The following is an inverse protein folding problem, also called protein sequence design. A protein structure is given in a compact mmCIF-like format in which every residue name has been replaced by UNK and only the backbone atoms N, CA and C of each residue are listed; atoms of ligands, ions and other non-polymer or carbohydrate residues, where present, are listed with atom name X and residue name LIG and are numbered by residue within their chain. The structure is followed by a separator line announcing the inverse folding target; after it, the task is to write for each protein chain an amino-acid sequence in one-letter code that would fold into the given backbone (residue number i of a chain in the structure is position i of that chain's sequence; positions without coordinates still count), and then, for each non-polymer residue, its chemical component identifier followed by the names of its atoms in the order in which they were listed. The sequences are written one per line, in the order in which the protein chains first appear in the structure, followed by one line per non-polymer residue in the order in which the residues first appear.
data_IF_641682468628
#
_entry.id   IF_641682468628
#
_cell.length_a   1.000
_cell.length_b   1.000
_cell.length_c   1.000
_cell.angle_alpha   90.00
_cell.angle_beta   90.00
_cell.angle_gamma   90.00
#
_symmetry.space_group_name_H-M   'P 1'
#
loop_
_entity.id
_entity.type
_entity.pdbx_description
1 polymer ?
#
# COMPACT_ATOMS: atom_id res chain seq x y z
N UNK A 1 -12.06 4.45 39.65
CA UNK A 1 -11.40 2.78 40.22
C UNK A 1 -11.09 2.30 38.89
N UNK A 2 -9.31 2.53 38.85
CA UNK A 2 -8.51 1.79 38.17
C UNK A 2 -8.46 1.75 36.49
N UNK A 3 -7.78 2.71 36.34
CA UNK A 3 -7.39 2.29 34.57
C UNK A 3 -6.18 1.69 34.43
N UNK A 4 -6.13 0.74 33.51
CA UNK A 4 -5.06 -0.26 33.26
C UNK A 4 -4.11 0.03 31.90
N UNK A 5 -3.18 0.69 32.10
CA UNK A 5 -2.24 0.80 30.86
C UNK A 5 -1.65 -0.41 30.40
N UNK A 6 -1.71 -1.23 29.83
CA UNK A 6 -1.12 -2.58 29.27
C UNK A 6 0.51 -1.76 28.46
N UNK A 7 1.38 -2.09 28.73
CA UNK A 7 2.82 -1.78 27.98
C UNK A 7 3.16 -3.18 27.75
N UNK A 8 3.11 -2.94 26.18
CA UNK A 8 4.17 -4.17 25.24
C UNK A 8 5.22 -3.16 24.58
N UNK A 9 6.33 -3.69 24.86
CA UNK A 9 7.03 -3.86 24.21
C UNK A 9 8.28 -4.27 23.06
N UNK A 10 8.92 -3.63 23.54
CA UNK A 10 9.90 -3.40 21.89
C UNK A 10 10.27 -4.54 21.67
N UNK A 11 10.01 -4.81 20.06
CA UNK A 11 10.38 -5.77 19.30
C UNK A 11 11.59 -4.63 18.30
N UNK A 12 12.95 -4.87 18.78
CA UNK A 12 13.92 -4.70 17.69
C UNK A 12 13.80 -5.28 16.06
N UNK A 13 13.66 -4.97 15.13
CA UNK A 13 13.79 -5.83 14.21
C UNK A 13 14.85 -4.76 13.06
N UNK A 14 15.76 -5.47 12.63
CA UNK A 14 17.63 -5.07 12.03
C UNK A 14 16.92 -5.74 10.47
N UNK A 15 17.08 -4.83 9.64
CA UNK A 15 17.48 -5.68 8.80
C UNK A 15 17.54 -4.13 7.20
N UNK A 16 18.73 -3.74 6.84
CA UNK A 16 19.49 -2.75 5.61
C UNK A 16 18.80 -3.20 4.33
N UNK A 17 17.96 -2.13 3.76
CA UNK A 17 17.70 -2.75 2.24
C UNK A 17 19.35 -2.07 1.31
N UNK A 18 19.36 -3.16 0.93
CA UNK A 18 20.37 -2.82 -0.96
C UNK A 18 19.76 -1.98 -1.79
N UNK A 19 20.33 -0.73 -1.96
CA UNK A 19 19.91 -0.41 -2.92
C UNK A 19 21.31 -0.64 -4.18
N UNK A 20 20.88 -1.24 -5.35
CA UNK A 20 22.58 -1.42 -6.12
C UNK A 20 22.12 0.27 -7.33
N UNK A 21 22.97 1.34 -7.24
CA UNK A 21 22.76 2.60 -8.01
C UNK A 21 23.89 2.13 -9.12
N UNK A 22 23.10 2.25 -10.23
CA UNK A 22 23.68 2.16 -11.65
C UNK A 22 24.88 3.31 -11.53
N UNK A 23 25.62 3.24 -12.36
CA UNK A 23 27.04 4.05 -12.45
C UNK A 23 26.65 4.65 -13.66
N UNK A 24 26.80 6.14 -13.73
CA UNK A 24 27.27 6.80 -14.71
C UNK A 24 28.45 7.75 -14.69
N UNK A 25 28.96 6.95 -15.66
CA UNK A 25 30.74 7.09 -16.22
C UNK A 25 30.83 9.15 -16.48
N UNK A 26 31.52 9.25 -15.61
CA UNK A 26 32.16 10.97 -16.05
C UNK A 26 33.51 11.35 -16.51
N UNK A 27 33.87 11.13 -17.81
CA UNK A 27 35.02 11.57 -18.35
C UNK A 27 36.36 12.21 -17.75
N UNK A 28 37.01 11.44 -17.69
CA UNK A 28 38.37 12.22 -17.27
C UNK A 28 39.79 12.51 -18.73
N UNK A 29 39.31 14.15 -17.99
CA UNK A 29 40.38 14.89 -19.06
C UNK A 29 41.74 15.38 -18.11
N UNK A 30 42.55 14.83 -18.82
CA UNK A 30 44.27 15.07 -18.72
C UNK A 30 44.56 16.32 -19.17
N UNK A 31 45.18 17.31 -18.28
CA UNK A 31 45.88 18.47 -18.53
C UNK A 31 47.20 18.28 -17.10
N UNK A 32 48.54 17.99 -17.50
CA UNK A 32 49.82 18.68 -17.00
C UNK A 32 49.76 20.30 -17.78
N UNK A 33 50.60 20.51 -16.38
CA UNK A 33 51.47 21.25 -15.59
C UNK A 33 51.56 22.24 -15.34
N UNK A 34 52.22 22.37 -13.60
CA UNK A 34 53.11 23.79 -13.44
C UNK A 34 53.02 23.90 -12.07
N UNK A 35 54.64 24.47 -11.74
CA UNK A 35 55.41 23.66 -9.97
C UNK A 35 54.98 25.03 -9.29
N UNK A 36 55.31 24.46 -8.03
CA UNK A 36 55.78 25.17 -6.81
C UNK A 36 54.97 25.98 -5.78
N UNK A 37 55.45 25.74 -4.52
CA UNK A 37 55.46 25.99 -3.37
C UNK A 37 54.55 26.73 -2.94
N UNK A 38 53.97 26.49 -1.74
CA UNK A 38 53.17 27.31 -0.73
C UNK A 38 52.09 27.00 0.21
N UNK A 39 52.06 26.98 1.39
CA UNK A 39 51.09 26.82 2.74
C UNK A 39 49.83 25.30 2.79
N UNK A 40 50.52 25.07 4.02
CA UNK A 40 49.50 23.92 4.54
C UNK A 40 47.98 23.93 4.10
N UNK A 41 47.35 22.92 3.40
CA UNK A 41 46.17 23.28 3.73
C UNK A 41 45.30 23.42 4.65
N UNK A 42 44.61 24.34 5.18
CA UNK A 42 43.51 24.46 6.08
C UNK A 42 42.60 23.68 5.22
N UNK A 43 42.08 22.46 5.90
CA UNK A 43 41.42 21.32 5.65
C UNK A 43 40.20 22.16 5.75
N UNK A 44 39.53 22.34 4.60
CA UNK A 44 38.03 22.62 4.23
C UNK A 44 37.46 21.03 4.53
N UNK A 45 36.83 21.14 5.85
CA UNK A 45 35.69 19.76 6.11
C UNK A 45 34.88 19.91 5.22
N UNK A 46 34.54 18.69 4.59
CA UNK A 46 33.25 18.79 3.81
C UNK A 46 32.45 19.15 4.62
N UNK A 47 31.40 19.86 4.35
CA UNK A 47 29.76 20.12 5.28
C UNK A 47 29.25 18.53 5.75
N UNK A 48 29.59 18.68 6.95
CA UNK A 48 28.81 17.68 7.41
C UNK A 48 27.09 17.66 7.72
N UNK A 49 26.74 16.60 7.10
CA UNK A 49 25.34 16.35 6.38
C UNK A 49 24.87 15.56 8.07
N UNK A 50 23.97 15.99 8.39
CA UNK A 50 22.84 15.07 9.02
C UNK A 50 21.82 14.78 8.18
N UNK A 51 21.96 13.64 8.57
CA UNK A 51 20.45 12.68 8.26
C UNK A 51 18.66 13.20 9.07
N UNK A 52 18.24 13.94 8.65
CA UNK A 52 16.87 14.50 10.11
C UNK A 52 16.04 13.41 9.72
N UNK A 53 15.31 13.43 10.36
CA UNK A 53 13.46 12.41 10.66
C UNK A 53 13.28 12.98 9.18
N UNK A 54 12.35 12.79 8.48
CA UNK A 54 11.41 13.17 7.59
C UNK A 54 9.95 13.71 8.39
N UNK A 55 9.65 14.68 7.89
CA UNK A 55 8.53 15.35 8.29
C UNK A 55 7.23 14.33 8.10
N UNK A 56 6.94 12.85 6.99
CA UNK A 56 6.10 12.50 7.14
C UNK A 56 6.41 11.26 8.43
N UNK A 57 7.61 10.51 8.53
CA UNK A 57 7.98 9.85 9.87
C UNK A 57 7.48 10.55 11.06
N UNK A 58 7.43 11.76 11.17
CA UNK A 58 7.02 12.26 12.32
C UNK A 58 6.05 12.37 12.61
N UNK A 59 4.84 12.68 11.46
CA UNK A 59 3.48 12.59 10.95
C UNK A 59 2.96 11.72 11.46
N UNK A 60 3.19 10.02 10.98
CA UNK A 60 2.94 8.65 10.92
C UNK A 60 3.15 8.42 12.44
N UNK A 61 4.35 8.70 13.00
CA UNK A 61 4.42 8.20 14.42
C UNK A 61 3.10 9.09 15.41
N UNK A 62 3.70 10.07 14.80
CA UNK A 62 3.21 11.12 16.24
C UNK A 62 1.67 11.21 15.95
N UNK A 63 0.81 11.25 14.51
CA UNK A 63 -0.40 11.77 14.46
C UNK A 63 -1.09 9.74 14.41
N UNK A 64 -0.90 9.61 13.51
CA UNK A 64 -1.27 8.02 13.16
C UNK A 64 -1.49 7.25 14.57
N UNK A 65 -0.05 6.51 14.96
CA UNK A 65 0.14 5.76 15.83
C UNK A 65 -0.13 6.15 17.02
N UNK A 66 0.63 7.26 17.38
CA UNK A 66 0.06 7.36 18.62
C UNK A 66 -1.34 8.47 19.10
N UNK A 67 -2.02 9.04 17.78
CA UNK A 67 -3.11 9.28 17.86
C UNK A 67 -3.19 11.10 18.40
N UNK A 68 -2.16 11.49 18.32
CA UNK A 68 -1.92 12.67 19.34
C UNK A 68 -2.47 13.97 18.78
N UNK A 69 -3.63 14.40 19.50
CA UNK A 69 -4.58 15.91 18.81
C UNK A 69 -5.77 15.16 17.70
N UNK A 70 -6.11 13.86 17.76
CA UNK A 70 -7.29 13.51 17.02
C UNK A 70 -8.27 14.19 17.18
N UNK A 71 -8.99 14.46 16.71
CA UNK A 71 -10.34 15.02 16.18
C UNK A 71 -11.61 14.23 15.83
N UNK A 72 -11.79 12.79 15.37
CA UNK A 72 -12.51 11.67 15.35
C UNK A 72 -11.88 10.73 15.56
N UNK A 73 -13.04 10.02 15.86
CA UNK A 73 -12.59 8.52 16.33
C UNK A 73 -13.67 7.68 14.99
N UNK A 74 -13.10 6.78 14.42
CA UNK A 74 -13.93 5.83 13.88
C UNK A 74 -13.71 4.29 14.25
N UNK A 75 -14.76 3.70 14.28
CA UNK A 75 -14.98 2.51 14.79
C UNK A 75 -15.31 1.86 14.27
N UNK A 76 -14.41 0.19 14.04
CA UNK A 76 -14.34 -0.30 12.89
C UNK A 76 -13.65 -1.63 13.05
N UNK A 77 -14.34 -3.09 12.93
CA UNK A 77 -14.32 -4.40 13.53
C UNK A 77 -13.94 -4.44 15.08
N UNK A 78 -14.84 -3.32 15.78
CA UNK A 78 -14.59 -3.79 16.78
C UNK A 78 -13.61 -2.77 17.70
N UNK A 79 -12.73 -2.03 17.11
CA UNK A 79 -11.11 -1.40 17.01
C UNK A 79 -11.78 0.04 17.01
N UNK A 80 -11.35 1.14 18.19
CA UNK A 80 -11.20 2.44 17.78
C UNK A 80 -10.12 2.84 17.44
N UNK A 81 -10.21 3.71 16.25
CA UNK A 81 -9.12 4.00 15.67
C UNK A 81 -9.45 5.58 15.46
N UNK A 82 -8.20 6.19 16.54
CA UNK A 82 -7.89 7.75 16.82
C UNK A 82 -7.70 8.66 15.46
N UNK A 83 -7.90 9.54 14.66
CA UNK A 83 -7.62 9.81 13.59
C UNK A 83 -7.90 11.04 13.87
N UNK A 84 -7.88 12.03 12.40
CA UNK A 84 -8.00 13.13 11.98
C UNK A 84 -8.80 13.59 10.93
N UNK A 85 -9.71 14.24 10.79
CA UNK A 85 -10.63 14.55 9.97
C UNK A 85 -9.72 15.11 8.30
N UNK A 86 -8.25 15.93 9.03
CA UNK A 86 -7.57 16.46 7.82
C UNK A 86 -7.07 15.16 6.63
N UNK A 87 -6.57 14.59 7.50
CA UNK A 87 -6.03 13.36 6.63
C UNK A 87 -7.52 12.25 6.22
N UNK A 88 -8.26 12.01 6.51
CA UNK A 88 -9.16 11.59 6.07
C UNK A 88 -9.94 12.18 4.80
N UNK A 89 -9.81 13.35 4.73
CA UNK A 89 -10.51 13.59 3.70
C UNK A 89 -9.90 13.65 2.48
N UNK A 90 -8.88 13.33 2.29
CA UNK A 90 -8.15 12.90 1.38
C UNK A 90 -8.52 11.70 0.41
N UNK A 91 -9.66 10.63 1.40
CA UNK A 91 -10.33 9.55 0.62
C UNK A 91 -11.62 10.58 0.65
N UNK A 92 -12.47 10.16 -0.72
CA UNK A 92 -14.38 10.58 -0.71
C UNK A 92 -14.97 10.33 -0.16
N UNK A 93 -15.22 8.82 0.32
CA UNK A 93 -15.97 8.45 1.14
C UNK A 93 -15.86 9.18 2.74
N UNK A 94 -15.17 9.60 3.12
CA UNK A 94 -15.28 10.30 4.49
C UNK A 94 -15.12 11.80 3.94
N UNK A 95 -14.34 12.47 2.93
CA UNK A 95 -14.95 13.60 2.35
C UNK A 95 -16.55 14.09 2.49
N UNK A 96 -16.88 13.04 2.11
CA UNK A 96 -18.84 13.15 1.60
C UNK A 96 -19.17 13.02 2.78
N UNK A 97 -18.73 12.16 4.00
CA UNK A 97 -19.13 11.92 5.06
C UNK A 97 -18.93 13.21 6.06
N UNK A 98 -17.85 14.09 6.00
CA UNK A 98 -17.91 15.06 6.94
C UNK A 98 -17.87 16.75 6.32
N UNK A 99 -18.08 16.78 4.70
CA UNK A 99 -18.56 18.23 4.37
C UNK A 99 -20.04 17.82 4.24
N UNK A 100 -20.74 16.65 4.57
CA UNK A 100 -22.22 17.28 3.96
C UNK A 100 -23.19 17.98 5.22
N UNK A 101 -24.44 17.78 5.18
CA UNK A 101 -24.99 17.97 6.81
C UNK A 101 -25.39 16.84 7.29
N UNK A 102 -25.05 16.09 7.32
CA UNK A 102 -24.79 14.85 8.09
C UNK A 102 -24.27 14.92 9.56
N UNK A 103 -25.23 14.06 10.29
CA UNK A 103 -25.07 13.81 12.39
C UNK A 103 -23.30 13.90 12.32
N UNK A 104 -22.79 12.94 11.20
CA UNK A 104 -21.40 12.43 11.97
C UNK A 104 -20.24 13.92 11.24
N UNK A 105 -20.72 14.75 10.95
CA UNK A 105 -19.89 16.35 10.99
C UNK A 105 -19.68 16.65 12.42
N UNK A 106 -20.94 17.01 13.07
CA UNK A 106 -20.80 17.42 14.60
C UNK A 106 -20.52 16.23 15.43
N UNK A 107 -20.57 14.63 15.06
CA UNK A 107 -19.91 13.86 15.92
C UNK A 107 -18.39 13.86 15.80
N UNK A 108 -18.15 13.14 17.09
CA UNK A 108 -16.53 12.90 17.00
C UNK A 108 -16.27 11.38 16.87
N UNK A 109 -17.19 10.66 16.72
CA UNK A 109 -17.24 9.42 16.42
C UNK A 109 -17.83 8.81 15.62
N UNK A 110 -17.19 7.94 14.76
CA UNK A 110 -18.50 6.86 13.39
C UNK A 110 -18.21 5.92 13.56
N UNK A 111 -18.97 4.80 13.60
CA UNK A 111 -18.96 3.88 13.50
C UNK A 111 -18.72 3.09 11.67
N UNK A 112 -18.03 2.75 11.42
CA UNK A 112 -17.96 1.82 10.09
C UNK A 112 -18.54 0.45 9.70
N UNK A 113 -19.38 -0.11 9.24
CA UNK A 113 -19.66 -1.21 9.50
C UNK A 113 -19.14 -1.87 8.07
N UNK A 114 -18.29 -3.38 8.02
CA UNK A 114 -17.76 -3.89 7.72
C UNK A 114 -18.37 -5.14 6.90
N UNK A 115 -18.98 -4.71 5.67
CA UNK A 115 -19.69 -6.23 5.27
C UNK A 115 -18.68 -6.92 4.68
N UNK A 116 -17.59 -6.93 4.10
CA UNK A 116 -16.72 -7.64 3.35
C UNK A 116 -15.61 -8.35 3.87
N UNK A 117 -15.90 -9.58 3.95
CA UNK A 117 -14.89 -10.76 5.45
C UNK A 117 -13.45 -10.51 4.98
N UNK A 118 -12.93 -9.99 3.99
CA UNK A 118 -11.50 -9.94 3.32
C UNK A 118 -11.09 -8.62 3.79
N UNK A 119 -11.89 -7.78 4.62
CA UNK A 119 -11.00 -6.49 5.12
C UNK A 119 -11.23 -7.06 6.90
N UNK A 120 -9.61 -6.20 6.85
CA UNK A 120 -8.76 -7.07 7.96
C UNK A 120 -8.41 -5.95 9.11
N UNK A 121 -8.49 -5.91 10.51
CA UNK A 121 -7.62 -5.17 11.05
C UNK A 121 -6.09 -4.40 10.92
N UNK A 122 -5.13 -5.37 9.76
CA UNK A 122 -3.80 -4.69 10.02
C UNK A 122 -4.48 -4.21 8.43
N UNK A 123 -5.34 -4.70 7.74
CA UNK A 123 -5.41 -3.83 6.28
C UNK A 123 -6.16 -2.47 6.30
N UNK A 124 -6.86 -2.12 7.64
CA UNK A 124 -7.58 -0.98 7.73
C UNK A 124 -6.07 -0.40 8.37
N UNK A 125 -5.40 -0.43 8.97
CA UNK A 125 -3.95 0.17 9.67
C UNK A 125 -3.12 0.39 8.76
N UNK A 126 -2.91 -0.43 7.62
CA UNK A 126 -2.01 0.07 6.03
C UNK A 126 -2.65 1.04 5.45
N UNK A 127 -4.35 0.99 5.37
CA UNK A 127 -4.51 1.88 4.32
C UNK A 127 -5.19 3.40 5.05
N UNK A 128 -5.61 3.06 6.90
CA UNK A 128 -5.72 4.37 7.28
C UNK A 128 -3.97 5.01 7.38
N UNK A 129 -2.95 4.29 7.77
CA UNK A 129 -1.87 4.72 7.67
C UNK A 129 -1.06 5.37 6.53
N UNK A 130 -1.61 5.03 5.26
CA UNK A 130 -1.01 5.68 3.95
C UNK A 130 -1.47 6.92 3.75
N UNK A 131 -2.65 7.44 4.59
CA UNK A 131 -2.90 8.95 4.50
C UNK A 131 -2.19 9.67 5.36
N UNK A 132 -1.18 9.41 5.89
CA UNK A 132 -0.05 9.89 6.61
C UNK A 132 1.05 10.06 5.96
N UNK A 133 1.31 8.91 5.00
CA UNK A 133 2.99 8.76 4.22
C UNK A 133 2.87 9.35 3.15
N UNK A 134 3.87 9.41 2.30
CA UNK A 134 4.53 9.70 1.17
C UNK A 134 4.24 8.45 0.14
N UNK A 135 5.10 7.50 0.46
CA UNK A 135 5.42 6.26 0.36
C UNK A 135 4.43 5.06 0.84
N UNK A 136 3.94 4.25 0.58
CA UNK A 136 3.75 3.20 1.08
C UNK A 136 4.07 1.52 0.56
N UNK A 137 4.86 0.72 1.01
CA UNK A 137 5.00 -0.95 0.78
C UNK A 137 3.81 -1.83 1.18
N UNK A 138 3.19 -2.53 0.25
CA UNK A 138 2.62 -3.77 0.54
C UNK A 138 2.89 -4.90 -0.13
N UNK A 139 3.04 -5.89 0.96
CA UNK A 139 3.55 -7.12 0.71
C UNK A 139 2.44 -7.92 -0.08
N UNK A 140 2.98 -8.54 -1.12
CA UNK A 140 1.65 -9.50 -1.74
C UNK A 140 1.24 -10.48 -0.55
N UNK A 141 1.61 -10.66 -0.10
CA UNK A 141 0.20 -11.29 1.11
C UNK A 141 -1.00 -10.64 1.80
N UNK A 142 -0.60 -9.22 1.50
CA UNK A 142 -1.41 -8.49 2.13
C UNK A 142 -2.55 -7.76 1.46
N UNK A 143 -2.45 -7.88 -0.14
CA UNK A 143 -2.99 -7.15 -1.06
C UNK A 143 -4.25 -7.18 -1.74
N UNK A 144 -4.83 -8.47 -1.17
CA UNK A 144 -6.17 -8.65 -1.09
C UNK A 144 -7.03 -8.01 0.09
N UNK A 145 -6.54 -8.11 1.31
CA UNK A 145 -7.19 -7.09 2.21
C UNK A 145 -7.18 -5.80 1.81
N UNK A 146 -6.17 -5.64 1.72
CA UNK A 146 -5.82 -4.18 1.57
C UNK A 146 -6.41 -2.97 0.27
N UNK A 147 -6.79 -4.28 -0.53
CA UNK A 147 -7.72 -3.61 -1.78
C UNK A 147 -8.89 -3.40 -1.14
N UNK A 148 -9.67 -4.47 -0.70
CA UNK A 148 -10.80 -4.43 -0.34
C UNK A 148 -10.89 -3.01 0.73
N UNK A 149 -10.59 -2.98 1.65
CA UNK A 149 -10.33 -1.64 2.46
C UNK A 149 -9.89 -0.62 1.62
N UNK A 150 -9.04 -0.12 0.80
CA UNK A 150 -8.81 0.96 -0.27
C UNK A 150 -10.41 1.17 -1.21
N UNK A 151 -10.74 0.03 -1.35
CA UNK A 151 -12.42 -0.11 -2.64
C UNK A 151 -12.73 0.63 -1.45
N UNK A 152 -13.78 0.29 -0.02
CA UNK A 152 -14.69 0.72 1.03
C UNK A 152 -14.34 2.20 0.82
N UNK A 153 -12.89 2.78 1.01
CA UNK A 153 -12.98 3.63 1.26
C UNK A 153 -12.70 5.01 -0.33
N UNK A 154 -12.73 4.25 -1.01
CA UNK A 154 -12.66 4.87 -2.76
C UNK A 154 -11.03 5.80 -3.07
N UNK A 155 -10.19 4.96 -1.78
CA UNK A 155 -8.98 5.11 -2.16
C UNK A 155 -7.75 4.77 -3.72
N UNK A 156 -8.67 5.26 -4.71
CA UNK A 156 -8.47 5.28 -5.96
C UNK A 156 -6.64 4.53 -6.36
N UNK A 157 -5.80 5.95 -5.88
CA UNK A 157 -4.11 5.54 -6.24
C UNK A 157 -3.73 4.26 -5.47
N UNK A 158 -4.50 3.95 -4.24
CA UNK A 158 -4.08 2.38 -3.65
C UNK A 158 -4.69 1.64 -3.99
N UNK A 159 -5.95 1.38 -4.68
CA UNK A 159 -6.87 0.61 -5.95
C UNK A 159 -5.89 0.21 -6.86
N UNK A 160 -5.23 0.94 -7.12
CA UNK A 160 -4.35 1.04 -8.79
C UNK A 160 -3.08 0.18 -8.25
N UNK A 161 -2.74 0.60 -6.91
CA UNK A 161 -1.34 0.07 -6.36
C UNK A 161 -1.40 -1.95 -6.01
N UNK A 162 -2.37 -1.71 -5.61
CA UNK A 162 -2.77 -3.11 -5.36
C UNK A 162 -2.82 -3.74 -6.72
N UNK A 163 -3.82 -3.46 -7.90
CA UNK A 163 -3.78 -3.92 -9.03
C UNK A 163 -2.36 -4.20 -9.79
N UNK A 164 -1.57 -3.35 -9.83
CA UNK A 164 -0.08 -3.52 -10.08
C UNK A 164 0.90 -4.45 -9.59
N UNK A 165 0.70 -4.97 -8.19
CA UNK A 165 1.29 -5.80 -7.24
C UNK A 165 0.95 -6.99 -7.81
N UNK A 166 -0.41 -6.71 -7.77
CA UNK A 166 -0.90 -8.60 -8.51
C UNK A 166 -0.87 -8.74 -9.41
N UNK A 167 -0.86 -8.11 -10.90
CA UNK A 167 -0.80 -7.72 -12.15
C UNK A 167 1.23 -8.41 -12.06
N UNK A 168 1.64 -8.12 -11.15
CA UNK A 168 3.33 -8.30 -11.18
C UNK A 168 3.75 -9.91 -10.47
N UNK A 169 2.26 -10.08 -9.84
CA UNK A 169 2.72 -11.35 -8.73
C UNK A 169 1.97 -12.73 -9.16
N UNK A 170 1.26 -12.70 -10.31
CA UNK A 170 0.34 -13.92 -10.97
C UNK A 170 1.35 -14.87 -10.61
N UNK A 171 0.92 -15.91 -10.06
CA UNK A 171 1.46 -17.29 -10.15
C UNK A 171 0.16 -18.35 -9.76
N UNK A 172 0.87 -19.79 -9.72
CA UNK A 172 -0.39 -20.88 -9.96
C UNK A 172 -1.29 -20.43 -8.60
N UNK A 173 -0.33 -20.73 -7.42
CA UNK A 173 -1.16 -20.40 -5.82
C UNK A 173 -2.26 -19.09 -5.78
N UNK A 174 -1.64 -17.98 -6.59
CA UNK A 174 -2.48 -16.43 -6.85
C UNK A 174 -3.33 -16.25 -7.86
N UNK A 175 -3.40 -16.48 -9.48
CA UNK A 175 -4.05 -16.68 -10.00
C UNK A 175 -5.51 -16.62 -9.86
N UNK A 176 -6.28 -17.74 -9.15
CA UNK A 176 -7.36 -18.22 -8.92
C UNK A 176 -7.97 -17.01 -8.35
N UNK A 177 -7.29 -16.82 -7.17
CA UNK A 177 -7.65 -15.51 -5.88
C UNK A 177 -8.08 -14.51 -6.96
N UNK A 178 -6.68 -13.94 -7.49
CA UNK A 178 -6.50 -12.83 -7.98
C UNK A 178 -7.47 -12.68 -8.72
N UNK A 179 -8.03 -13.65 -10.13
CA UNK A 179 -9.23 -13.37 -10.71
C UNK A 179 -10.14 -13.41 -9.89
N UNK A 180 -10.78 -13.97 -9.39
CA UNK A 180 -11.91 -13.78 -8.38
C UNK A 180 -12.18 -12.65 -7.49
N UNK A 181 -11.26 -11.46 -7.00
CA UNK A 181 -11.07 -10.09 -6.48
C UNK A 181 -11.46 -9.09 -7.58
N UNK A 182 -10.22 -9.49 -9.04
CA UNK A 182 -10.58 -8.22 -10.07
C UNK A 182 -12.05 -8.52 -10.61
N UNK A 183 -12.95 -9.63 -10.81
CA UNK A 183 -14.44 -9.96 -10.93
C UNK A 183 -15.08 -9.18 -9.90
N UNK A 184 -14.70 -9.35 -8.48
CA UNK A 184 -15.65 -8.71 -7.55
C UNK A 184 -15.10 -7.40 -7.37
N UNK A 185 -14.16 -6.67 -7.74
CA UNK A 185 -13.74 -5.36 -7.43
C UNK A 185 -13.70 -4.64 -9.01
N UNK A 186 -14.59 -5.37 -10.07
CA UNK A 186 -14.58 -4.82 -11.18
C UNK A 186 -13.24 -4.38 -11.94
N UNK A 187 -11.75 -4.97 -11.51
CA UNK A 187 -10.51 -4.77 -12.31
C UNK A 187 -10.20 -5.25 -13.47
N UNK A 188 -10.85 -4.49 -14.60
CA UNK A 188 -10.95 -5.42 -15.61
C UNK A 188 -9.75 -5.76 -16.36
N UNK A 189 -8.80 -4.94 -15.88
CA UNK A 189 -7.30 -5.46 -16.62
C UNK A 189 -6.43 -6.87 -15.68
N UNK A 190 -6.74 -6.77 -14.41
CA UNK A 190 -6.11 -7.90 -13.68
C UNK A 190 -6.65 -8.76 -14.20
N UNK A 191 -8.09 -9.16 -14.04
CA UNK A 191 -8.87 -9.64 -14.57
C UNK A 191 -8.53 -10.66 -16.08
N UNK A 192 -8.28 -9.69 -16.99
CA UNK A 192 -7.00 -10.10 -18.33
C UNK A 192 -6.43 -10.70 -17.79
N UNK A 193 -5.52 -10.08 -17.39
CA UNK A 193 -3.80 -10.68 -17.09
C UNK A 193 -4.03 -12.20 -16.39
N UNK A 194 -4.50 -12.01 -15.09
CA UNK A 194 -4.92 -12.98 -14.60
C UNK A 194 -5.67 -14.53 -15.97
N UNK A 195 -6.70 -14.35 -16.92
CA UNK A 195 -6.83 -15.24 -17.75
C UNK A 195 -5.64 -15.46 -19.25
N UNK A 196 -4.66 -14.42 -19.29
CA UNK A 196 -3.99 -14.79 -19.78
C UNK A 196 -2.75 -15.67 -19.61
N UNK A 197 -2.04 -15.38 -18.08
CA UNK A 197 -1.84 -16.47 -17.59
C UNK A 197 -2.13 -17.98 -17.43
N UNK A 198 -3.10 -18.13 -17.39
CA UNK A 198 -4.19 -19.32 -17.43
C UNK A 198 -3.87 -20.11 -18.58
N UNK A 199 -4.28 -19.00 -19.29
CA UNK A 199 -4.23 -19.72 -20.96
C UNK A 199 -2.81 -20.00 -21.12
N UNK A 200 -1.75 -19.49 -20.94
CA UNK A 200 -0.35 -19.75 -21.64
C UNK A 200 0.24 -21.35 -20.38
N UNK A 201 -0.62 -21.15 -19.44
CA UNK A 201 0.14 -22.11 -18.41
C UNK A 201 -0.90 -23.21 -18.57
N UNK A 202 -1.80 -23.51 -19.18
CA UNK A 202 -2.85 -24.36 -18.81
C UNK A 202 -2.54 -25.99 -19.43
N UNK A 203 -1.53 -25.76 -20.31
CA UNK A 203 -0.77 -26.80 -21.19
C UNK A 203 0.01 -27.72 -19.93
N UNK A 204 0.56 -27.09 -18.66
CA UNK A 204 1.47 -27.62 -18.36
C UNK A 204 0.89 -28.05 -16.76
N UNK A 205 -0.52 -27.25 -16.14
CA UNK A 205 -1.37 -27.50 -15.34
C UNK A 205 -2.32 -28.69 -15.57
N UNK A 206 -2.29 -29.02 -16.80
CA UNK A 206 -3.17 -30.53 -17.34
C UNK A 206 -2.27 -31.71 -17.11
N UNK A 207 -0.81 -31.29 -16.81
CA UNK A 207 0.07 -32.84 -16.86
C UNK A 207 0.26 -32.84 -15.45
N UNK A 208 0.14 -30.86 -14.42
CA UNK A 208 1.27 -31.33 -12.78
C UNK A 208 0.05 -31.15 -11.57
N UNK A 209 -1.23 -31.12 -12.25
CA UNK A 209 -1.94 -30.37 -11.13
C UNK A 209 -3.41 -30.20 -11.37
N UNK A 210 -4.12 -31.59 -11.53
CA UNK A 210 -5.65 -31.42 -11.92
C UNK A 210 -6.37 -31.07 -10.88
N UNK A 211 -5.93 -30.79 -9.42
CA UNK A 211 -6.80 -30.11 -8.47
C UNK A 211 -7.08 -28.91 -8.87
N UNK A 212 -6.14 -28.17 -9.51
CA UNK A 212 -6.40 -26.66 -9.17
C UNK A 212 -7.15 -26.34 -10.77
N UNK A 213 -7.21 -27.23 -11.53
CA UNK A 213 -7.87 -27.22 -12.65
C UNK A 213 -9.58 -27.12 -12.19
N UNK A 214 -10.16 -27.58 -11.15
CA UNK A 214 -11.40 -28.22 -10.38
C UNK A 214 -11.57 -26.71 -10.18
N UNK A 215 -10.84 -25.95 -9.52
CA UNK A 215 -10.98 -24.29 -8.73
C UNK A 215 -11.30 -23.24 -9.50
N UNK A 216 -10.75 -23.23 -11.31
CA UNK A 216 -11.16 -22.35 -12.33
C UNK A 216 -12.56 -22.10 -12.16
N UNK A 217 -13.31 -21.06 -11.83
CA UNK A 217 -14.54 -20.49 -12.00
C UNK A 217 -14.80 -20.96 -13.42
N UNK A 218 -16.34 -21.85 -13.71
CA UNK A 218 -16.75 -21.80 -14.77
C UNK A 218 -16.90 -20.58 -15.77
N UNK A 219 -16.97 -19.27 -15.12
CA UNK A 219 -16.78 -18.04 -15.94
C UNK A 219 -15.58 -18.12 -16.84
N UNK A 220 -14.37 -18.86 -16.38
CA UNK A 220 -13.04 -18.91 -17.21
C UNK A 220 -13.40 -19.54 -18.28
N UNK A 221 -13.66 -21.25 -17.98
CA UNK A 221 -14.04 -21.71 -18.70
C UNK A 221 -14.97 -21.89 -20.48
N UNK A 222 -16.15 -20.68 -20.19
CA UNK A 222 -16.76 -20.44 -21.23
C UNK A 222 -16.03 -19.36 -21.99
N UNK A 223 -14.85 -18.69 -21.85
CA UNK A 223 -14.23 -17.91 -22.47
C UNK A 223 -14.78 -16.19 -22.97
N UNK A 224 -16.19 -16.12 -21.88
CA UNK A 224 -16.36 -14.99 -22.32
C UNK A 224 -16.32 -13.69 -21.33
N UNK A 225 -14.70 -12.97 -21.94
CA UNK A 225 -14.31 -11.53 -21.49
C UNK A 225 -15.19 -11.01 -22.08
N UNK A 226 -16.75 -10.41 -21.33
CA UNK A 226 -17.32 -9.55 -21.73
C UNK A 226 -17.06 -8.06 -22.10
N UNK A 227 -16.00 -8.26 -23.26
CA UNK A 227 -15.39 -6.51 -23.50
C UNK A 227 -16.55 -5.71 -24.30
N UNK A 228 -17.01 -5.24 -22.29
CA UNK A 228 -18.29 -3.83 -22.93
C UNK A 228 -16.83 -2.54 -24.02
N UNK A 229 -17.32 -2.81 -25.23
CA UNK A 229 -16.85 -1.91 -25.98
C UNK A 229 -17.70 -0.55 -25.32
N UNK A 230 -17.02 0.31 -25.01
CA UNK A 230 -17.82 1.79 -24.56
C UNK A 230 -17.46 2.36 -26.09
N UNK A 231 -18.79 3.21 -25.82
CA UNK A 231 -19.37 3.94 -27.01
C UNK A 231 -18.17 5.30 -26.89
#
# INVERSE_FOLDING_TARGET
RRHSAITMGNILLTSPLSTAATSFAKRKRKSMDDDSSGQDSEWASAPKRKKLMTTSQYIYRTLFLEGQNSDITIVALGIDWCLHKVYLCQSPYFASMFCGDWKEKEEGVVEVGIEDPRITCDALKIVFGSLYLDEIVIEPGDVIPVLATATLFQLDELIQLCSEIMEETIKLDTVISYYEVAEQYALTRLKQKCFEWLERNLTFLVNEDAKTLRQIPRAIQDGRVDVQQGM
#
